data_IF_596916981510
#
_entry.id   IF_596916981510
#
_cell.length_a   1.000
_cell.length_b   1.000
_cell.length_c   1.000
_cell.angle_alpha   90.00
_cell.angle_beta   90.00
_cell.angle_gamma   90.00
#
_symmetry.space_group_name_H-M   'P 1'
#
loop_
_entity.id
_entity.type
_entity.pdbx_description
1 polymer ?
#
# COMPACT_ATOMS: atom_id res chain seq x y z
N UNK A 1 -22.79 -0.38 -14.62
CA UNK A 1 -21.75 0.24 -15.46
C UNK A 1 -21.18 -0.83 -15.99
N UNK A 2 -19.74 -0.21 -16.76
CA UNK A 2 -18.83 -1.07 -16.95
C UNK A 2 -17.88 -0.98 -15.08
N UNK A 3 -17.22 -1.93 -14.47
CA UNK A 3 -16.24 -1.74 -13.49
C UNK A 3 -14.89 -0.41 -14.10
N UNK A 4 -15.01 -0.17 -12.67
CA UNK A 4 -14.08 1.75 -13.32
C UNK A 4 -12.88 1.99 -12.00
N UNK A 5 -13.02 0.32 -10.65
CA UNK A 5 -12.51 0.03 -9.73
C UNK A 5 -12.03 -1.34 -9.44
N UNK A 6 -10.75 -1.23 -9.36
CA UNK A 6 -10.03 -2.73 -8.98
C UNK A 6 -9.72 -2.45 -7.51
N UNK A 7 -10.50 -3.59 -6.74
CA UNK A 7 -10.62 -3.53 -5.31
C UNK A 7 -9.98 -4.95 -5.57
N UNK A 8 -8.24 -4.66 -5.09
CA UNK A 8 -7.38 -5.55 -4.82
C UNK A 8 -7.31 -5.86 -3.00
N UNK A 9 -7.66 -7.21 -2.81
CA UNK A 9 -7.77 -7.74 -1.40
C UNK A 9 -7.17 -9.23 -1.30
N UNK A 10 -5.72 -8.90 -0.56
CA UNK A 10 -4.96 -9.94 -0.03
C UNK A 10 -5.85 -10.88 1.29
N UNK A 11 -5.78 -11.99 0.74
CA UNK A 11 -6.19 -12.59 2.18
C UNK A 11 -6.11 -14.13 2.18
N UNK A 12 -6.06 -14.95 3.17
CA UNK A 12 -5.67 -16.50 3.41
C UNK A 12 -6.36 -16.39 4.84
N UNK A 13 -7.25 -15.63 5.06
CA UNK A 13 -8.17 -16.04 6.62
C UNK A 13 -9.90 -15.67 6.04
N UNK A 14 -9.97 -14.25 5.96
CA UNK A 14 -11.29 -13.54 6.45
C UNK A 14 -11.40 -12.99 5.10
N UNK A 15 -11.88 -13.63 4.43
CA UNK A 15 -12.62 -13.14 3.03
C UNK A 15 -14.12 -12.16 3.12
N UNK A 16 -14.53 -12.52 4.19
CA UNK A 16 -16.19 -12.41 4.26
C UNK A 16 -16.25 -10.73 4.58
N UNK A 17 -14.93 -10.38 5.06
CA UNK A 17 -14.81 -9.21 5.49
C UNK A 17 -15.75 -7.89 4.47
N UNK A 18 -15.28 -8.77 3.45
CA UNK A 18 -15.86 -7.91 1.71
C UNK A 18 -17.53 -7.41 2.29
N UNK A 19 -18.34 -8.70 2.30
CA UNK A 19 -19.55 -8.31 2.76
C UNK A 19 -19.89 -7.26 3.30
N UNK A 20 -19.13 -6.74 4.50
CA UNK A 20 -19.44 -5.38 5.20
C UNK A 20 -19.17 -4.14 4.14
N UNK A 21 -18.17 -4.77 3.34
CA UNK A 21 -17.87 -3.28 2.40
C UNK A 21 -18.79 -3.02 1.25
N UNK A 22 -19.21 -4.18 0.92
CA UNK A 22 -20.63 -4.24 0.09
C UNK A 22 -22.05 -3.95 1.04
N UNK A 23 -22.01 -4.22 1.77
CA UNK A 23 -23.40 -3.81 2.59
C UNK A 23 -22.95 -2.33 3.01
N UNK A 24 -22.07 -1.35 3.27
CA UNK A 24 -21.64 -0.10 3.49
C UNK A 24 -21.94 0.76 1.95
N UNK A 25 -21.12 0.15 1.12
CA UNK A 25 -21.48 0.62 -0.36
C UNK A 25 -23.02 1.20 -0.89
N UNK A 26 -24.06 -0.47 -0.55
CA UNK A 26 -25.66 -0.48 -0.70
C UNK A 26 -26.14 0.21 0.25
N UNK A 27 -25.77 0.64 1.55
CA UNK A 27 -26.75 1.42 2.49
C UNK A 27 -26.24 3.40 2.28
N UNK A 28 -24.82 3.19 1.83
CA UNK A 28 -24.49 4.99 1.10
C UNK A 28 -24.81 4.92 -0.61
N UNK A 29 -25.72 4.35 -1.06
CA UNK A 29 -26.35 4.41 -2.34
C UNK A 29 -24.81 4.22 -3.56
N UNK A 30 -23.26 3.90 -2.81
CA UNK A 30 -22.92 3.69 -4.00
C UNK A 30 -23.20 2.31 -4.95
N UNK A 31 -22.41 2.64 -6.03
CA UNK A 31 -23.26 1.88 -7.64
C UNK A 31 -21.71 0.20 -7.55
N UNK A 32 -22.33 -0.53 -6.87
CA UNK A 32 -21.47 -1.91 -6.84
C UNK A 32 -21.29 -2.82 -8.38
N UNK A 33 -21.67 -1.87 -9.50
CA UNK A 33 -21.25 -1.89 -10.91
C UNK A 33 -20.18 -1.41 -11.14
N UNK A 34 -19.77 -0.65 -10.22
CA UNK A 34 -17.90 0.08 -10.73
C UNK A 34 -17.36 -1.05 -10.42
N UNK A 35 -17.43 -1.80 -9.02
CA UNK A 35 -16.59 -2.60 -8.84
C UNK A 35 -16.18 -3.73 -9.49
N UNK A 36 -14.67 -3.95 -9.51
CA UNK A 36 -13.96 -5.30 -9.86
C UNK A 36 -13.00 -6.09 -8.81
N UNK A 37 -13.48 -6.95 -7.73
CA UNK A 37 -13.02 -7.52 -6.52
C UNK A 37 -12.33 -8.69 -7.40
N UNK A 38 -10.90 -8.24 -6.81
CA UNK A 38 -9.61 -9.35 -7.05
C UNK A 38 -9.20 -9.53 -5.44
N UNK A 39 -9.52 -10.99 -5.41
CA UNK A 39 -8.93 -11.72 -4.03
C UNK A 39 -7.70 -12.32 -4.42
N UNK A 40 -6.87 -12.29 -4.11
CA UNK A 40 -6.03 -12.40 -3.88
C UNK A 40 -5.16 -13.78 -2.89
N UNK A 41 -4.83 -15.07 -3.18
CA UNK A 41 -5.08 -15.60 -2.19
C UNK A 41 -4.07 -16.96 -2.27
N UNK A 42 -4.03 -17.91 -1.53
CA UNK A 42 -2.97 -19.71 -2.09
C UNK A 42 -3.95 -20.59 -2.01
N UNK A 43 -3.25 -21.78 -2.87
CA UNK A 43 -3.74 -22.92 -2.88
C UNK A 43 -4.48 -23.82 -2.10
N UNK A 44 -3.76 -23.44 -0.62
CA UNK A 44 -4.68 -24.08 0.37
C UNK A 44 -6.14 -23.21 1.12
N UNK A 45 -6.39 -22.62 0.42
CA UNK A 45 -7.46 -21.39 0.77
C UNK A 45 -9.50 -21.87 0.10
N UNK A 46 -10.36 -21.25 0.45
CA UNK A 46 -11.62 -21.94 0.28
C UNK A 46 -11.45 -21.35 -1.13
N UNK A 47 -11.23 -21.05 -2.35
CA UNK A 47 -11.22 -20.31 -3.70
C UNK A 47 -12.96 -20.72 -3.73
N UNK A 48 -13.57 -21.53 -3.81
CA UNK A 48 -14.76 -21.95 -4.38
C UNK A 48 -15.93 -21.07 -3.08
N UNK A 49 -15.61 -20.64 -2.21
CA UNK A 49 -16.24 -19.90 -1.36
C UNK A 49 -16.11 -18.75 -1.47
N UNK A 50 -14.76 -18.03 -2.20
CA UNK A 50 -14.80 -16.95 -2.39
C UNK A 50 -15.59 -16.63 -3.64
N UNK A 51 -15.63 -17.49 -4.31
CA UNK A 51 -16.04 -17.29 -5.80
C UNK A 51 -17.57 -16.92 -5.52
N UNK A 52 -18.13 -17.88 -4.78
CA UNK A 52 -19.75 -17.88 -4.11
C UNK A 52 -20.23 -16.75 -3.61
N UNK A 53 -19.07 -16.18 -2.85
CA UNK A 53 -19.54 -14.87 -2.16
C UNK A 53 -19.72 -13.73 -3.39
N UNK A 54 -18.98 -13.57 -3.83
CA UNK A 54 -18.91 -12.39 -5.32
C UNK A 54 -20.57 -12.80 -5.85
N UNK A 55 -20.49 -14.14 -6.36
CA UNK A 55 -21.83 -13.95 -7.00
C UNK A 55 -23.49 -14.15 -6.38
N UNK A 56 -23.25 -14.45 -5.01
CA UNK A 56 -24.17 -14.27 -4.11
C UNK A 56 -24.45 -12.41 -3.65
N UNK A 57 -23.22 -11.67 -3.52
CA UNK A 57 -23.29 -10.27 -3.44
C UNK A 57 -23.36 -9.50 -4.46
N UNK A 58 -23.51 -10.34 -6.19
CA UNK A 58 -23.74 -9.76 -7.32
C UNK A 58 -22.21 -8.49 -7.21
N UNK A 59 -21.63 -9.06 -7.02
CA UNK A 59 -20.14 -7.98 -7.98
C UNK A 59 -19.35 -8.53 -9.06
N UNK A 60 -18.86 -7.78 -9.22
CA UNK A 60 -18.07 -8.28 -10.27
C UNK A 60 -16.79 -8.71 -9.31
N UNK A 61 -15.79 -10.30 -10.31
CA UNK A 61 -14.37 -10.19 -9.69
C UNK A 61 -14.04 -11.44 -9.85
N UNK A 62 -12.87 -12.03 -9.28
CA UNK A 62 -12.25 -12.92 -10.07
C UNK A 62 -11.44 -13.53 -8.63
N UNK A 63 -10.84 -14.64 -8.67
CA UNK A 63 -10.74 -15.19 -7.64
C UNK A 63 -8.66 -15.73 -7.94
N UNK A 64 -7.63 -15.58 -7.64
CA UNK A 64 -6.53 -16.02 -7.76
C UNK A 64 -5.51 -16.40 -6.18
N UNK A 65 -5.25 -17.50 -6.78
CA UNK A 65 -4.42 -18.72 -5.94
C UNK A 65 -2.89 -18.87 -6.63
N UNK A 66 -2.22 -19.74 -6.08
CA UNK A 66 -0.93 -19.53 -6.62
C UNK A 66 -0.66 -20.47 -8.07
N UNK A 67 -1.45 -21.18 -7.68
CA UNK A 67 -1.55 -21.86 -9.52
C UNK A 67 -2.45 -20.78 -10.75
N UNK A 68 -3.48 -20.20 -10.19
CA UNK A 68 -4.09 -19.32 -10.91
C UNK A 68 -3.22 -17.97 -11.82
N UNK A 69 -2.43 -17.45 -10.17
CA UNK A 69 -1.55 -16.32 -10.87
C UNK A 69 -0.25 -16.87 -11.67
N UNK A 70 -0.11 -18.48 -11.56
CA UNK A 70 0.92 -18.68 -12.34
C UNK A 70 0.36 -18.82 -13.97
N UNK A 71 -0.95 -19.58 -14.24
CA UNK A 71 -1.02 -19.39 -15.19
C UNK A 71 -1.82 -18.29 -15.89
N UNK A 72 -1.94 -16.95 -14.86
CA UNK A 72 -2.06 -15.77 -15.60
C UNK A 72 -1.05 -15.25 -16.50
N UNK A 73 0.44 -15.18 -15.44
CA UNK A 73 1.78 -15.07 -15.39
C UNK A 73 2.19 -15.70 -17.19
N UNK A 74 1.57 -17.37 -17.46
CA UNK A 74 1.92 -17.24 -18.62
C UNK A 74 1.31 -17.52 -20.00
N UNK A 75 -0.42 -17.07 -19.07
CA UNK A 75 -1.06 -16.16 -20.35
C UNK A 75 -1.26 -14.74 -21.20
N UNK A 76 -0.05 -14.06 -20.04
CA UNK A 76 0.58 -12.99 -20.54
C UNK A 76 1.90 -12.92 -20.87
N UNK A 77 2.95 -14.27 -20.81
CA UNK A 77 4.17 -14.49 -21.20
C UNK A 77 5.22 -13.22 -20.48
N UNK A 78 4.56 -13.39 -19.26
CA UNK A 78 5.12 -12.88 -17.86
C UNK A 78 5.95 -13.79 -16.92
N UNK A 79 5.83 -15.14 -17.34
CA UNK A 79 6.59 -16.19 -16.11
C UNK A 79 7.46 -16.27 -15.52
N UNK A 80 8.43 -14.72 -16.21
CA UNK A 80 10.19 -15.22 -15.57
C UNK A 80 9.91 -13.73 -14.25
N UNK A 81 8.55 -13.06 -14.29
CA UNK A 81 8.60 -12.08 -13.19
C UNK A 81 7.81 -12.76 -12.43
N UNK A 82 7.42 -13.96 -12.24
CA UNK A 82 6.43 -14.57 -11.59
C UNK A 82 7.62 -14.28 -9.72
N UNK A 83 8.38 -14.08 -9.56
CA UNK A 83 9.80 -13.82 -8.81
C UNK A 83 9.19 -12.97 -7.93
N UNK A 84 8.54 -11.62 -8.54
CA UNK A 84 8.31 -10.10 -8.18
C UNK A 84 6.66 -10.53 -7.41
N UNK A 85 6.51 -11.59 -6.89
CA UNK A 85 5.06 -11.74 -5.88
C UNK A 85 5.25 -12.59 -5.16
N UNK A 86 5.78 -12.30 -3.69
CA UNK A 86 6.04 -13.56 -2.78
C UNK A 86 4.89 -14.29 -2.46
N UNK A 87 4.65 -15.33 -2.27
CA UNK A 87 3.65 -16.37 -1.64
C UNK A 87 3.31 -15.97 -0.18
N UNK A 88 2.29 -16.20 0.82
CA UNK A 88 1.72 -16.22 1.36
C UNK A 88 2.41 -15.21 1.83
N UNK A 89 2.82 -13.98 1.85
CA UNK A 89 3.04 -12.22 2.12
C UNK A 89 2.27 -11.26 1.90
N UNK A 90 1.85 -10.49 2.37
CA UNK A 90 0.97 -9.20 2.31
C UNK A 90 1.65 -8.53 0.92
N UNK A 91 2.02 -8.60 0.33
CA UNK A 91 3.11 -7.96 -0.49
C UNK A 91 2.64 -8.94 -1.91
N UNK A 92 1.53 -9.60 -1.65
CA UNK A 92 1.21 -10.30 -2.73
C UNK A 92 -0.05 -9.23 -3.61
N UNK A 93 -0.69 -8.03 -2.46
CA UNK A 93 -1.07 -7.19 -3.19
C UNK A 93 -0.53 -6.50 -4.74
N UNK A 94 0.52 -6.55 -4.81
CA UNK A 94 0.94 -6.82 -5.72
C UNK A 94 1.16 -7.07 -6.89
N UNK A 95 0.31 -8.38 -6.83
CA UNK A 95 -0.10 -9.13 -8.37
C UNK A 95 -1.51 -8.03 -8.78
N UNK A 96 -2.52 -7.59 -7.63
CA UNK A 96 -3.28 -6.96 -8.10
C UNK A 96 -3.01 -5.42 -8.90
N UNK A 97 -1.64 -5.02 -8.54
CA UNK A 97 -1.34 -4.23 -9.08
C UNK A 97 -1.25 -4.45 -10.71
N UNK A 98 -0.51 -5.51 -10.90
CA UNK A 98 -0.03 -5.85 -12.09
C UNK A 98 -1.48 -6.47 -12.81
N UNK A 99 -2.74 -6.98 -12.41
CA UNK A 99 -3.50 -7.33 -12.82
C UNK A 99 -4.70 -6.17 -13.15
N UNK A 100 -4.60 -5.13 -12.68
CA UNK A 100 -4.67 -3.80 -12.72
C UNK A 100 -3.86 -3.33 -14.29
N UNK A 101 -2.70 -2.89 -13.99
CA UNK A 101 -1.55 -2.59 -15.08
C UNK A 101 -2.25 -3.28 -16.40
N UNK A 102 -2.72 -4.62 -16.54
CA UNK A 102 -2.59 -5.42 -17.78
C UNK A 102 -4.16 -4.87 -18.18
N UNK A 103 -5.20 -4.15 -17.38
CA UNK A 103 -6.73 -4.12 -17.57
C UNK A 103 -7.03 -2.67 -17.61
N UNK A 104 -6.45 -1.63 -18.82
CA UNK A 104 -6.59 -0.50 -18.91
C UNK A 104 -8.04 0.77 -18.36
N UNK A 105 -9.32 -0.55 -18.30
CA UNK A 105 -10.52 -0.02 -17.73
C UNK A 105 -11.13 0.57 -16.41
N UNK A 106 -9.46 -0.23 -15.73
CA UNK A 106 -9.57 0.11 -14.05
C UNK A 106 -8.80 1.92 -13.62
N UNK A 107 -9.88 2.63 -13.81
CA UNK A 107 -9.23 3.68 -13.66
C UNK A 107 -8.52 4.30 -12.40
N UNK A 108 -9.09 3.39 -11.24
CA UNK A 108 -8.70 3.56 -9.66
C UNK A 108 -8.68 1.94 -9.14
N UNK A 109 -8.16 1.99 -8.15
CA UNK A 109 -7.50 0.75 -7.22
C UNK A 109 -7.68 1.45 -5.92
N UNK A 110 -8.32 -0.04 -5.24
CA UNK A 110 -8.44 0.34 -3.82
C UNK A 110 -8.11 -1.15 -3.26
N UNK A 111 -6.85 -0.71 -2.39
CA UNK A 111 -6.43 -1.63 -1.18
C UNK A 111 -7.72 -2.10 -0.10
N UNK A 112 -7.71 -3.20 0.19
CA UNK A 112 -8.22 -3.07 1.86
C UNK A 112 -7.64 -4.47 2.40
N UNK A 113 -7.28 -4.83 3.11
CA UNK A 113 -6.87 -5.51 4.30
C UNK A 113 -8.05 -6.67 4.76
N UNK A 114 -8.08 -8.28 4.45
CA UNK A 114 -8.96 -8.94 5.36
C UNK A 114 -9.23 -8.65 6.51
N UNK A 115 -8.74 -7.99 7.58
CA UNK A 115 -8.51 -7.63 8.85
C UNK A 115 -9.35 -6.32 9.43
N UNK A 116 -9.77 -5.69 8.15
CA UNK A 116 -10.25 -4.11 8.01
C UNK A 116 -12.10 -4.37 8.17
N UNK A 117 -12.36 -3.40 8.81
CA UNK A 117 -14.02 -2.90 8.03
C UNK A 117 -14.33 -1.86 8.02
N UNK A 118 -15.11 -1.71 7.25
CA UNK A 118 -15.84 -0.85 7.23
C UNK A 118 -16.27 0.75 8.44
N UNK A 119 -16.43 1.80 8.60
CA UNK A 119 -17.34 2.09 9.66
C UNK A 119 -18.72 3.15 8.80
N UNK A 120 -19.81 2.86 9.59
CA UNK A 120 -21.43 3.52 8.78
C UNK A 120 -21.22 4.83 8.34
N UNK A 121 -20.26 5.78 9.44
CA UNK A 121 -20.39 7.07 9.06
C UNK A 121 -19.75 7.33 7.68
N UNK A 122 -19.31 6.42 7.07
CA UNK A 122 -18.45 7.21 5.25
C UNK A 122 -18.84 6.18 4.46
N UNK A 123 -19.57 6.67 3.29
CA UNK A 123 -19.53 6.22 2.45
C UNK A 123 -18.30 5.49 1.88
N UNK A 124 -17.21 4.29 2.36
CA UNK A 124 -16.28 4.01 2.37
C UNK A 124 -15.29 4.20 0.73
N UNK A 125 -15.93 3.64 -0.39
CA UNK A 125 -15.50 4.00 -1.44
C UNK A 125 -15.76 5.17 -2.20
N UNK A 126 -17.16 6.05 -1.92
CA UNK A 126 -17.34 7.15 -2.41
C UNK A 126 -16.56 8.11 -2.04
N UNK A 127 -16.30 7.78 -0.62
CA UNK A 127 -15.05 9.06 0.07
C UNK A 127 -13.75 8.96 -0.41
N UNK A 128 -13.35 7.69 -0.56
CA UNK A 128 -12.24 7.73 -1.39
C UNK A 128 -12.18 8.11 -2.77
N UNK A 129 -12.98 8.18 -3.53
CA UNK A 129 -13.14 7.85 -5.01
C UNK A 129 -13.61 9.95 -5.37
N UNK A 130 -14.19 10.14 -4.46
CA UNK A 130 -14.33 11.56 -3.72
C UNK A 130 -12.88 12.50 -3.84
N UNK A 131 -11.96 12.14 -2.44
CA UNK A 131 -10.59 12.57 -2.41
C UNK A 131 -9.94 12.50 -3.30
N UNK A 132 -9.70 11.72 -4.49
CA UNK A 132 -9.19 11.33 -5.19
C UNK A 132 -9.37 12.41 -6.30
N UNK A 133 -10.52 13.27 -6.44
CA UNK A 133 -10.96 14.08 -7.30
C UNK A 133 -10.86 15.68 -6.83
N UNK A 134 -10.71 15.41 -5.52
CA UNK A 134 -10.62 17.07 -4.39
C UNK A 134 -9.19 17.91 -5.04
N UNK A 135 -9.83 19.63 -4.87
CA UNK A 135 -9.35 20.46 -5.62
C UNK A 135 -9.06 21.38 -4.08
N UNK A 136 -9.65 21.18 -3.36
CA UNK A 136 -10.07 22.65 -2.09
C UNK A 136 -8.63 22.40 -1.47
N UNK A 137 -8.50 23.92 -0.41
CA UNK A 137 -7.98 23.59 0.04
C UNK A 137 -7.99 22.72 1.81
N UNK A 138 -6.64 22.22 1.64
CA UNK A 138 -7.02 20.91 2.94
C UNK A 138 -5.61 21.50 3.98
N UNK A 139 -5.64 21.22 5.38
CA UNK A 139 -4.78 20.88 6.38
C UNK A 139 -3.54 20.84 5.41
N UNK A 140 -2.19 21.51 5.79
CA UNK A 140 -0.79 21.02 5.01
C UNK A 140 -0.15 20.33 6.64
N UNK A 141 0.86 19.63 6.93
CA UNK A 141 1.42 19.09 7.82
C UNK A 141 3.06 18.94 7.54
N UNK A 142 4.39 19.50 8.42
CA UNK A 142 5.19 19.44 8.06
C UNK A 142 6.69 19.42 9.24
N UNK A 143 7.41 18.52 9.77
CA UNK A 143 8.22 18.58 10.50
C UNK A 143 9.47 18.97 10.73
N UNK A 144 10.51 19.02 11.53
CA UNK A 144 11.83 19.47 11.40
C UNK A 144 12.40 18.21 11.38
N UNK A 145 11.54 17.20 11.14
CA UNK A 145 12.94 15.76 10.68
C UNK A 145 12.29 15.30 9.13
N UNK A 146 11.66 16.12 8.33
CA UNK A 146 11.26 15.91 6.99
C UNK A 146 10.05 14.32 6.72
N UNK A 147 9.35 13.81 8.35
CA UNK A 147 8.53 13.40 8.56
C UNK A 147 7.65 13.92 9.13
N UNK A 148 6.09 13.15 8.51
CA UNK A 148 5.06 13.86 9.43
C UNK A 148 4.36 12.37 9.58
N UNK A 149 4.45 12.27 11.09
CA UNK A 149 3.51 11.09 11.80
C UNK A 149 2.10 11.40 11.08
N UNK A 150 1.45 10.14 10.86
CA UNK A 150 0.09 9.98 10.16
C UNK A 150 -0.79 9.96 11.59
N UNK A 151 -0.40 9.88 12.65
CA UNK A 151 -1.02 10.07 13.98
C UNK A 151 -0.96 11.26 15.12
N UNK A 152 -0.11 12.46 14.35
CA UNK A 152 0.03 13.62 15.02
C UNK A 152 -1.21 14.26 15.62
N UNK A 153 -2.48 14.03 14.82
CA UNK A 153 -3.77 14.27 15.42
C UNK A 153 -4.47 13.27 16.56
N UNK A 154 -4.44 14.18 17.91
CA UNK A 154 -3.67 13.94 19.39
C UNK A 154 -2.68 13.03 19.87
N UNK A 155 -1.70 13.46 19.28
CA UNK A 155 -0.07 12.40 19.30
C UNK A 155 0.34 13.32 20.86
N UNK A 156 -0.42 14.22 21.55
CA UNK A 156 -0.08 14.26 22.97
C UNK A 156 -0.99 13.58 24.14
N UNK A 157 -1.99 12.93 23.50
CA UNK A 157 -2.73 11.83 24.43
C UNK A 157 -2.19 10.76 24.72
N UNK A 158 -2.13 9.67 23.33
CA UNK A 158 -1.19 8.89 23.05
C UNK A 158 -0.03 8.22 22.44
N UNK A 159 0.50 9.38 22.17
CA UNK A 159 1.66 9.05 21.93
C UNK A 159 2.64 8.19 20.75
N UNK A 160 1.60 7.65 20.31
CA UNK A 160 1.82 6.80 18.92
C UNK A 160 2.11 7.47 17.79
N UNK A 161 3.45 6.03 16.94
CA UNK A 161 3.75 6.52 15.84
C UNK A 161 3.97 5.32 14.83
N UNK A 162 3.31 5.24 13.74
CA UNK A 162 3.07 3.86 13.19
C UNK A 162 3.59 3.31 12.71
N UNK A 163 4.04 2.03 12.48
CA UNK A 163 4.86 1.24 11.93
C UNK A 163 5.68 1.69 10.56
N UNK A 164 7.05 1.83 10.95
CA UNK A 164 8.14 2.37 9.81
C UNK A 164 8.11 3.62 9.83
N UNK A 165 7.60 4.46 10.58
CA UNK A 165 8.21 5.78 10.92
C UNK A 165 9.51 5.73 11.79
N UNK A 166 10.53 6.22 11.22
CA UNK A 166 11.41 6.68 11.56
C UNK A 166 12.14 6.86 12.72
N UNK A 167 12.58 5.70 13.35
CA UNK A 167 13.34 6.32 15.45
C UNK A 167 14.26 7.52 15.22
N UNK A 168 14.79 7.81 14.46
CA UNK A 168 15.18 9.27 14.05
C UNK A 168 14.50 10.93 14.64
N UNK A 169 13.81 10.02 13.37
CA UNK A 169 12.81 11.18 13.41
C UNK A 169 11.43 11.62 14.66
N UNK A 170 11.70 10.45 15.71
CA UNK A 170 10.70 11.28 16.53
C UNK A 170 10.55 11.93 17.41
N UNK A 171 10.01 11.97 18.48
CA UNK A 171 9.79 13.50 19.03
C UNK A 171 10.38 14.93 18.55
N UNK A 172 9.45 15.09 17.02
CA UNK A 172 9.91 16.01 16.12
C UNK A 172 8.85 16.86 16.36
N UNK A 173 8.82 18.55 16.07
CA UNK A 173 7.83 19.41 15.93
C UNK A 173 6.94 19.98 15.05
N UNK A 174 5.96 19.52 14.57
CA UNK A 174 4.84 19.65 14.09
C UNK A 174 4.57 20.82 13.72
N UNK A 175 4.38 21.16 12.45
CA UNK A 175 3.96 22.71 11.94
C UNK A 175 2.76 22.51 11.37
N UNK A 176 1.64 23.22 11.26
CA UNK A 176 0.31 23.03 10.18
C UNK A 176 0.35 24.51 9.79
N UNK A 177 -0.36 24.15 8.53
CA UNK A 177 -0.83 25.50 7.09
C UNK A 177 -2.28 24.86 6.79
N UNK A 178 -2.40 25.28 5.52
CA UNK A 178 -3.45 25.14 4.86
C UNK A 178 -3.03 25.28 3.53
N UNK A 179 -3.16 24.86 2.47
CA UNK A 179 -2.51 24.48 1.27
C UNK A 179 -4.08 24.34 0.01
N UNK A 180 -4.16 24.81 -0.89
CA UNK A 180 -4.67 24.06 -2.22
C UNK A 180 -4.18 22.71 -2.69
N UNK A 181 -5.12 21.79 -2.46
CA UNK A 181 -4.95 20.30 -3.18
C UNK A 181 -4.29 20.68 -4.07
N UNK A 182 -2.91 19.83 -4.64
CA UNK A 182 -2.41 19.52 -6.02
C UNK A 182 -2.68 18.29 -6.12
N UNK A 183 -3.60 17.64 -8.18
CA UNK A 183 -3.97 16.99 -8.02
C UNK A 183 -3.52 15.53 -6.78
N UNK A 184 -4.43 14.93 -6.20
CA UNK A 184 -4.65 13.67 -5.63
C UNK A 184 -4.31 12.18 -6.47
N UNK A 185 -3.58 11.91 -6.04
CA UNK A 185 -3.29 10.20 -6.84
C UNK A 185 -3.35 9.12 -5.84
N UNK A 186 -3.47 9.10 -4.44
CA UNK A 186 -3.83 8.46 -3.73
C UNK A 186 -4.64 8.54 -2.31
N UNK A 187 -5.49 8.46 -1.78
CA UNK A 187 -6.35 8.57 -0.67
C UNK A 187 -6.02 7.51 0.58
N UNK A 188 -5.03 8.18 1.02
CA UNK A 188 -4.82 6.94 2.44
C UNK A 188 -6.02 7.07 3.67
N UNK A 189 -6.70 6.54 3.86
CA UNK A 189 -7.78 6.33 4.48
C UNK A 189 -6.85 5.48 6.25
N UNK A 190 -7.27 6.22 7.67
CA UNK A 190 -6.68 5.76 8.73
C UNK A 190 -7.72 4.84 9.50
N UNK A 191 -6.95 4.84 10.56
CA UNK A 191 -7.60 3.34 11.28
C UNK A 191 -7.82 3.57 12.78
N UNK A 192 -8.98 3.21 12.94
CA UNK A 192 -9.69 3.02 13.78
C UNK A 192 -9.27 1.16 15.13
N UNK A 193 -9.28 1.23 16.31
CA UNK A 193 -9.20 0.22 17.01
C UNK A 193 -7.63 -0.33 17.56
N UNK A 194 -7.26 -1.23 17.21
CA UNK A 194 -5.56 -1.49 16.37
C UNK A 194 -4.92 -0.57 15.91
N UNK A 195 -3.79 0.35 16.31
CA UNK A 195 -2.98 0.94 15.79
C UNK A 195 -1.88 -0.05 14.83
N UNK A 196 -1.62 0.47 13.59
CA UNK A 196 -0.48 0.22 13.20
C UNK A 196 0.91 0.19 14.06
N UNK A 197 1.51 -0.54 14.25
CA UNK A 197 2.47 -0.29 15.03
C UNK A 197 3.30 -1.37 15.02
N UNK A 198 4.81 -0.98 14.59
CA UNK A 198 5.47 -2.09 15.07
C UNK A 198 6.16 -2.83 16.06
N UNK A 199 6.44 -3.91 16.27
CA UNK A 199 6.60 -4.70 17.53
C UNK A 199 7.80 -4.32 18.61
N UNK A 200 8.45 -2.87 18.46
CA UNK A 200 9.31 -3.00 19.64
C UNK A 200 8.36 -1.92 20.20
N UNK A 201 7.36 -1.03 19.39
CA UNK A 201 6.49 -0.18 20.22
C UNK A 201 5.27 -0.96 21.08
N UNK A 202 4.46 -2.04 20.19
CA UNK A 202 3.83 -3.11 20.68
C UNK A 202 4.45 -3.83 22.14
N UNK A 203 5.67 -4.03 22.08
CA UNK A 203 6.44 -4.93 22.99
C UNK A 203 6.41 -3.46 24.37
N UNK A 204 6.72 -2.34 23.89
CA UNK A 204 6.89 -0.99 24.66
C UNK A 204 5.12 -0.74 25.82
N UNK A 205 4.11 -1.04 24.91
CA UNK A 205 2.92 -1.45 25.34
C UNK A 205 2.51 -2.02 26.09
N UNK A 206 3.59 -3.51 25.91
CA UNK A 206 3.57 -4.41 27.14
C UNK A 206 3.12 -5.58 26.31
N UNK A 207 2.55 -5.47 25.31
CA UNK A 207 1.50 -6.50 24.80
C UNK A 207 2.48 -7.86 24.18
N UNK A 208 1.94 -8.89 24.18
CA UNK A 208 2.79 -10.27 23.74
C UNK A 208 1.52 -10.71 22.84
N UNK A 209 1.01 -10.51 22.47
CA UNK A 209 -0.60 -10.61 21.65
C UNK A 209 0.08 -10.47 20.33
N UNK A 210 0.61 -9.63 19.98
CA UNK A 210 1.02 -8.46 18.14
C UNK A 210 -0.50 -7.36 18.06
N UNK A 211 -0.91 -6.82 19.26
CA UNK A 211 -1.90 -5.91 19.16
C UNK A 211 -1.80 -5.07 20.56
N UNK A 212 -1.54 -3.69 19.47
CA UNK A 212 -1.32 -2.33 20.71
C UNK A 212 -2.64 -2.39 22.14
N UNK A 213 -2.22 -2.33 23.36
CA UNK A 213 -3.25 -1.74 24.24
C UNK A 213 -3.59 -0.76 24.25
N UNK A 214 -3.19 0.05 23.77
CA UNK A 214 -3.40 1.78 23.31
C UNK A 214 -4.48 1.85 21.41
N UNK A 215 -5.51 2.20 22.32
CA UNK A 215 -6.17 2.33 20.94
C UNK A 215 -6.69 3.71 20.06
N UNK A 216 -6.76 3.82 18.75
CA UNK A 216 -7.52 4.56 18.29
C UNK A 216 -8.94 4.56 18.02
N UNK A 217 -9.78 5.59 18.30
CA UNK A 217 -10.83 5.70 17.87
C UNK A 217 -11.27 6.91 17.13
N UNK A 218 -12.58 7.30 16.81
CA UNK A 218 -12.64 8.75 16.25
C UNK A 218 -11.91 9.97 16.26
N UNK A 219 -12.09 10.21 17.77
CA UNK A 219 -11.95 11.20 18.55
C UNK A 219 -10.03 11.91 18.41
N UNK A 220 -9.66 10.91 17.76
CA UNK A 220 -8.21 10.75 17.90
C UNK A 220 -7.79 11.94 16.54
N UNK A 221 -8.61 11.54 15.47
CA UNK A 221 -9.03 11.96 13.87
C UNK A 221 -9.48 13.58 13.96
N UNK A 222 -9.09 14.40 13.75
CA UNK A 222 -9.70 15.51 13.13
C UNK A 222 -9.73 16.08 12.17
N UNK A 223 -9.47 15.72 11.03
CA UNK A 223 -9.77 15.84 9.45
C UNK A 223 -8.60 15.06 8.75
N UNK A 224 -9.09 15.31 7.39
CA UNK A 224 -7.68 15.22 5.99
C UNK A 224 -6.74 16.14 6.05
N UNK A 225 -5.41 15.38 5.82
CA UNK A 225 -4.65 16.43 5.79
C UNK A 225 -3.47 15.99 4.72
N UNK A 226 -2.79 16.66 4.21
CA UNK A 226 -1.37 16.48 3.58
C UNK A 226 0.03 16.80 3.95
N UNK A 227 0.99 15.91 3.90
CA UNK A 227 2.62 16.21 4.33
C UNK A 227 2.90 17.29 2.68
N UNK A 228 3.62 18.60 3.27
CA UNK A 228 4.17 19.07 2.68
C UNK A 228 4.98 18.24 1.62
N UNK A 229 5.59 18.98 0.26
CA UNK A 229 6.35 18.39 -0.59
C UNK A 229 7.79 18.47 0.04
N UNK A 230 8.67 17.31 -0.09
CA UNK A 230 9.56 17.14 0.60
C UNK A 230 9.60 16.62 1.88
N UNK A 231 8.09 15.89 2.94
CA UNK A 231 7.82 15.85 4.00
C UNK A 231 7.19 14.31 3.51
N UNK A 232 8.20 13.63 3.68
CA UNK A 232 7.78 11.76 4.21
C UNK A 232 6.47 11.47 5.25
N UNK A 233 6.22 10.61 4.72
CA UNK A 233 4.90 9.83 5.54
C UNK A 233 4.62 8.44 5.57
N UNK A 234 4.06 7.74 6.60
CA UNK A 234 4.01 6.05 6.57
C UNK A 234 2.85 5.92 5.65
N UNK A 235 2.73 5.09 4.10
CA UNK A 235 1.92 4.82 3.76
C UNK A 235 1.49 3.32 4.73
N UNK A 236 0.22 3.04 4.62
CA UNK A 236 -0.25 2.04 4.78
C UNK A 236 -1.10 1.23 3.69
N UNK A 237 -1.09 0.77 3.17
CA UNK A 237 -2.35 -0.41 2.34
C UNK A 237 -3.56 -1.16 2.78
N UNK A 238 -3.90 -0.84 3.85
CA UNK A 238 -5.11 -1.69 4.36
C UNK A 238 -6.42 -1.07 4.06
N UNK A 239 -5.97 0.11 3.89
CA UNK A 239 -7.00 1.20 3.76
C UNK A 239 -6.70 2.18 2.43
N UNK A 240 -6.57 2.67 1.09
CA UNK A 240 -6.17 2.93 0.64
C UNK A 240 -6.40 2.64 -1.17
N UNK A 241 -6.92 4.13 -1.55
CA UNK A 241 -7.57 4.56 -3.03
C UNK A 241 -6.58 5.10 -3.75
N UNK A 242 -6.11 4.87 -5.04
CA UNK A 242 -5.32 5.33 -5.55
C UNK A 242 -5.83 5.39 -7.50
N UNK A 243 -5.10 6.26 -8.18
CA UNK A 243 -5.58 6.38 -9.31
C UNK A 243 -4.42 5.99 -10.16
N UNK A 244 -4.98 5.09 -11.47
CA UNK A 244 -4.28 3.97 -12.21
C UNK A 244 -2.49 4.52 -12.44
N UNK A 245 -2.23 5.95 -12.60
CA UNK A 245 -0.76 6.27 -13.27
C UNK A 245 0.09 5.99 -12.13
N UNK A 246 -0.17 5.75 -10.94
CA UNK A 246 0.97 5.46 -9.56
C UNK A 246 1.48 4.14 -10.18
N UNK A 247 0.67 3.19 -10.25
CA UNK A 247 1.33 1.71 -10.44
C UNK A 247 3.01 1.70 -10.47
N UNK A 248 3.86 2.23 -11.26
CA UNK A 248 4.96 2.02 -11.71
C UNK A 248 5.65 2.50 -10.56
N UNK A 249 5.29 3.13 -9.37
CA UNK A 249 6.11 3.65 -8.32
C UNK A 249 5.74 3.64 -7.53
N UNK A 250 4.82 1.88 -7.50
CA UNK A 250 3.45 1.51 -6.40
C UNK A 250 3.96 0.52 -6.19
N UNK A 251 4.99 -0.20 -6.44
CA UNK A 251 5.27 -1.77 -5.90
C UNK A 251 5.30 -2.41 -4.65
N UNK A 252 4.39 -3.10 -4.51
CA UNK A 252 4.91 -3.70 -2.66
C UNK A 252 5.50 -4.79 -2.82
N UNK A 253 7.43 -4.41 -2.23
CA UNK A 253 8.31 -4.73 -1.95
C UNK A 253 8.24 -6.33 -1.27
N UNK A 254 9.52 -7.75 -2.61
CA UNK A 254 9.10 -8.83 -2.21
C UNK A 254 9.86 -9.03 -0.84
N UNK A 255 9.12 -8.52 0.28
CA UNK A 255 9.12 -8.95 1.97
C UNK A 255 8.67 -10.35 2.49
N UNK A 256 9.24 -10.60 3.40
CA UNK A 256 8.93 -12.08 4.03
C UNK A 256 9.56 -13.59 3.13
N UNK A 257 9.67 -13.39 2.25
CA UNK A 257 10.56 -14.60 1.19
C UNK A 257 11.72 -13.91 0.41
N UNK A 258 12.76 -13.45 1.68
CA UNK A 258 14.13 -13.14 1.12
C UNK A 258 15.38 -14.03 2.31
N UNK A 259 16.74 -13.78 1.26
CA UNK A 259 17.51 -14.32 2.18
C UNK A 259 17.70 -13.25 3.47
N UNK A 260 17.62 -11.95 3.69
CA UNK A 260 17.94 -11.44 4.80
C UNK A 260 16.81 -11.44 5.71
N UNK A 261 15.80 -12.12 5.49
CA UNK A 261 14.73 -12.24 6.70
C UNK A 261 13.97 -11.09 6.63
N UNK A 262 14.23 -9.86 6.11
CA UNK A 262 13.36 -9.30 6.06
C UNK A 262 12.13 -8.94 5.95
N UNK A 263 11.01 -8.78 6.41
CA UNK A 263 9.65 -8.78 6.65
C UNK A 263 8.88 -7.28 6.71
N UNK A 264 7.61 -7.21 6.77
CA UNK A 264 6.99 -6.04 7.00
C UNK A 264 7.40 -4.81 6.66
N UNK A 265 7.67 -4.40 5.61
CA UNK A 265 8.06 -3.07 5.20
C UNK A 265 7.54 -2.83 3.77
N UNK A 266 7.14 -3.52 2.91
CA UNK A 266 6.37 -3.70 1.64
C UNK A 266 5.85 -2.34 1.69
N UNK A 267 4.65 -2.48 1.89
CA UNK A 267 3.86 -1.15 1.58
C UNK A 267 4.17 0.22 2.33
N UNK A 268 5.47 0.35 3.57
CA UNK A 268 6.02 1.47 3.86
C UNK A 268 6.95 1.54 2.72
N UNK A 269 7.88 0.68 2.42
CA UNK A 269 9.08 1.04 1.19
C UNK A 269 8.11 2.07 0.33
N UNK A 270 7.16 1.14 -0.33
CA UNK A 270 6.09 1.36 -1.43
C UNK A 270 5.63 2.97 -1.12
N UNK A 271 5.38 3.22 -0.10
CA UNK A 271 4.64 4.69 0.60
C UNK A 271 6.09 5.86 0.48
N UNK A 272 7.10 5.02 0.94
CA UNK A 272 8.48 6.36 0.64
C UNK A 272 8.71 6.75 -0.88
N UNK A 273 8.51 5.62 -1.52
CA UNK A 273 8.61 5.79 -3.20
C UNK A 273 7.69 6.33 -3.63
N UNK A 274 6.21 6.15 -3.68
CA UNK A 274 5.68 6.93 -4.11
C UNK A 274 5.36 8.24 -3.60
N UNK A 275 5.56 8.35 -2.36
CA UNK A 275 5.56 9.94 -1.87
C UNK A 275 6.75 10.77 -2.76
N UNK A 276 7.96 10.26 -3.01
CA UNK A 276 8.65 11.10 -3.59
C UNK A 276 8.34 11.25 -4.81
N UNK A 277 7.58 9.79 -6.11
CA UNK A 277 7.53 10.32 -7.34
C UNK A 277 6.50 11.48 -7.03
N UNK A 278 5.15 11.34 -6.35
CA UNK A 278 4.19 12.14 -5.97
C UNK A 278 4.91 13.66 -5.64
N UNK A 279 5.78 14.00 -4.96
CA UNK A 279 5.97 14.83 -5.11
C UNK A 279 7.09 15.62 -6.19
N UNK A 280 7.89 14.97 -6.77
CA UNK A 280 8.48 15.40 -8.13
C UNK A 280 7.38 15.65 -9.29
N UNK A 281 6.68 15.26 -9.26
CA UNK A 281 5.34 15.36 -10.02
C UNK A 281 4.35 16.51 -9.68
N UNK A 282 4.63 17.00 -8.69
CA UNK A 282 3.41 17.95 -8.04
C UNK A 282 2.21 17.48 -7.68
N UNK A 283 2.15 15.96 -7.36
CA UNK A 283 0.80 15.52 -6.80
C UNK A 283 0.70 15.27 -5.48
N UNK A 284 -0.33 14.89 -4.87
CA UNK A 284 -0.40 14.74 -3.40
C UNK A 284 -0.84 13.27 -3.02
N UNK A 285 -0.58 13.07 -2.15
CA UNK A 285 -1.54 11.89 -1.27
C UNK A 285 -2.13 12.64 0.11
N UNK A 286 -3.60 12.48 -0.21
CA UNK A 286 -4.31 12.41 0.63
C UNK A 286 -4.83 11.63 1.45
N UNK A 287 -4.81 12.16 3.27
CA UNK A 287 -4.48 10.90 4.73
C UNK A 287 -5.32 11.87 5.09
N UNK A 288 -6.31 10.59 5.95
CA UNK A 288 -7.52 10.84 6.51
C UNK A 288 -8.72 10.06 6.52
N UNK A 289 -9.52 10.67 6.00
CA UNK A 289 -10.93 9.99 5.80
C UNK A 289 -10.93 9.00 4.63
N UNK A 290 -11.85 7.79 4.84
CA UNK A 290 -12.30 7.54 5.18
C UNK A 290 -11.80 6.76 6.27
N UNK A 291 -12.22 6.45 7.71
CA UNK A 291 -11.38 5.42 8.78
C UNK A 291 -12.33 4.27 8.61
N UNK A 292 -11.43 3.16 8.70
CA UNK A 292 -11.87 1.87 8.68
C UNK A 292 -11.83 1.19 10.08
N UNK A 293 -12.64 0.18 10.71
CA UNK A 293 -11.98 -0.40 12.10
C UNK A 293 -11.21 -1.70 11.80
N UNK A 294 -9.42 -1.37 12.24
CA UNK A 294 -8.58 -2.17 12.03
C UNK A 294 -8.50 -3.50 12.90
N UNK A 295 -8.79 -4.74 12.82
CA UNK A 295 -9.05 -5.63 13.79
C UNK A 295 -8.18 -7.16 13.46
N UNK A 296 -6.62 -6.61 14.02
CA UNK A 296 -5.59 -7.29 13.87
C UNK A 296 -6.13 -8.60 15.04
N UNK A 297 -5.28 -9.08 13.94
CA UNK A 297 -5.45 -10.76 14.56
C UNK A 297 -4.14 -10.89 15.57
N UNK A 298 -4.46 -11.51 16.76
CA UNK A 298 -3.38 -11.75 17.99
C UNK A 298 -2.55 -12.90 17.70
N UNK A 299 -1.27 -12.61 17.51
CA UNK A 299 -0.01 -13.38 17.33
C UNK A 299 1.53 -13.25 18.06
N UNK A 300 1.85 -14.00 18.42
CA UNK A 300 3.04 -13.26 19.22
C UNK A 300 4.15 -12.45 18.81
N UNK A 301 3.98 -11.20 19.97
CA UNK A 301 4.59 -9.90 19.13
C UNK A 301 6.14 -10.33 18.68
N UNK A 302 6.95 -11.31 19.65
CA UNK A 302 8.47 -11.72 19.20
C UNK A 302 8.41 -12.23 17.71
N UNK A 303 7.15 -12.87 17.28
CA UNK A 303 7.03 -13.40 15.81
C UNK A 303 7.66 -12.19 14.89
N UNK A 304 6.50 -11.23 14.91
CA UNK A 304 6.41 -9.53 14.35
C UNK A 304 7.93 -9.44 14.28
N UNK A 305 8.46 -9.02 15.97
CA UNK A 305 9.62 -8.09 16.00
C UNK A 305 10.96 -9.27 15.13
N UNK A 306 10.68 -10.28 15.05
CA UNK A 306 12.00 -11.14 14.60
C UNK A 306 11.54 -10.93 12.96
N UNK A 307 10.90 -10.59 12.02
CA UNK A 307 10.68 -10.64 10.99
C UNK A 307 10.52 -8.70 10.68
N UNK A 308 10.81 -7.83 11.48
CA UNK A 308 10.99 -6.07 11.52
C UNK A 308 12.60 -6.10 11.97
N UNK A 309 13.38 -6.85 12.62
CA UNK A 309 14.25 -6.50 13.30
C UNK A 309 15.45 -6.46 11.96
N UNK A 310 15.37 -7.17 11.42
CA UNK A 310 16.25 -7.33 9.97
C UNK A 310 16.59 -6.33 9.11
N UNK A 311 15.00 -5.61 8.99
CA UNK A 311 15.07 -4.08 8.52
C UNK A 311 14.90 -2.94 8.68
N UNK A 312 15.15 -2.52 10.08
CA UNK A 312 14.58 -1.58 10.60
C UNK A 312 16.15 -0.41 10.52
N UNK A 313 17.28 -0.64 10.52
CA UNK A 313 18.28 -0.05 10.18
C UNK A 313 18.41 0.71 8.65
N UNK A 314 17.81 0.03 8.05
CA UNK A 314 17.95 -0.36 6.53
C UNK A 314 16.63 0.97 6.27
N UNK A 315 15.30 0.75 7.35
CA UNK A 315 14.18 1.91 7.25
C UNK A 315 14.71 3.46 7.36
N UNK A 316 15.65 3.16 8.38
CA UNK A 316 16.15 4.71 8.96
C UNK A 316 16.36 5.16 7.95
N UNK A 317 17.29 4.82 7.04
CA UNK A 317 18.63 5.16 5.48
C UNK A 317 17.36 5.17 4.10
N UNK A 318 16.60 4.83 3.91
CA UNK A 318 16.14 4.05 2.45
C UNK A 318 15.80 5.67 1.94
N UNK A 319 15.06 6.45 3.13
CA UNK A 319 14.07 7.39 2.60
C UNK A 319 15.26 8.80 2.24
N UNK A 320 16.27 8.85 2.75
CA UNK A 320 17.39 9.70 2.85
C UNK A 320 17.82 9.21 1.19
N UNK A 321 18.09 8.34 0.79
CA UNK A 321 18.68 7.76 -0.41
C UNK A 321 17.52 8.48 -1.65
N UNK A 322 16.39 7.73 -1.53
CA UNK A 322 15.42 7.94 -2.74
C UNK A 322 15.66 9.58 -2.56
N UNK A 323 15.32 10.59 -1.35
CA UNK A 323 15.49 12.24 -1.57
C UNK A 323 16.44 12.71 -2.27
N UNK A 324 17.51 12.01 -2.74
CA UNK A 324 18.44 12.43 -3.70
C UNK A 324 18.26 12.30 -5.37
N UNK A 325 17.43 11.23 -5.65
CA UNK A 325 17.44 10.95 -6.69
C UNK A 325 16.27 11.03 -7.87
N UNK A 326 15.91 11.23 -8.72
CA UNK A 326 14.96 11.31 -9.73
C UNK A 326 14.09 12.57 -9.71
N UNK A 327 14.85 13.80 -9.31
CA UNK A 327 14.21 14.62 -9.23
C UNK A 327 13.97 15.67 -10.55
N UNK A 328 14.52 15.53 -11.67
CA UNK A 328 14.09 15.65 -13.25
C UNK A 328 13.47 15.09 -13.95
N UNK A 329 13.20 14.02 -13.59
CA UNK A 329 11.52 13.08 -14.13
C UNK A 329 10.46 13.40 -14.02
N UNK A 330 10.12 12.84 -15.23
CA UNK A 330 8.46 13.51 -15.91
C UNK A 330 7.09 12.63 -15.84
N UNK A 331 7.82 11.77 -15.35
CA UNK A 331 6.98 9.71 -14.98
C UNK A 331 7.12 9.17 -13.75
N UNK A 332 6.02 8.77 -12.79
CA UNK A 332 5.97 8.01 -11.93
C UNK A 332 7.32 6.82 -12.52
N UNK A 333 7.11 5.98 -13.27
CA UNK A 333 8.46 5.21 -14.08
C UNK A 333 9.64 5.50 -13.67
N UNK A 334 10.08 7.28 -14.01
CA UNK A 334 11.28 7.65 -14.06
C UNK A 334 11.93 8.05 -12.93
N UNK A 335 10.82 8.62 -12.05
CA UNK A 335 11.12 8.74 -10.79
C UNK A 335 11.71 7.17 -10.19
N UNK A 336 10.83 6.15 -10.55
CA UNK A 336 11.03 5.07 -10.01
C UNK A 336 12.01 4.43 -10.37
N UNK A 337 12.77 4.66 -11.13
CA UNK A 337 13.83 3.88 -11.98
C UNK A 337 15.30 4.27 -11.41
N UNK A 338 15.21 6.01 -11.51
CA UNK A 338 16.68 6.39 -10.37
C UNK A 338 16.37 6.08 -9.02
N UNK A 339 15.24 5.80 -8.55
CA UNK A 339 15.47 5.06 -6.97
C UNK A 339 15.96 3.57 -6.84
N UNK A 340 15.68 3.17 -8.37
CA UNK A 340 15.77 1.68 -8.34
C UNK A 340 17.16 1.68 -8.83
N UNK A 341 17.77 2.07 -9.33
CA UNK A 341 19.25 2.33 -9.67
C UNK A 341 19.91 2.74 -8.67
N UNK A 342 19.60 3.89 -7.66
CA UNK A 342 20.43 4.02 -7.11
C UNK A 342 20.65 3.04 -5.73
N UNK A 343 19.48 2.38 -5.42
CA UNK A 343 19.62 1.12 -4.98
C UNK A 343 19.92 -0.21 -5.22
N UNK A 344 20.30 -0.37 -6.37
CA UNK A 344 20.92 -1.28 -7.35
C UNK A 344 22.04 -1.11 -7.13
N UNK A 345 22.67 0.00 -7.58
CA UNK A 345 24.27 0.53 -7.95
C UNK A 345 24.67 0.56 -6.33
N UNK A 346 24.33 1.27 -5.41
CA UNK A 346 25.09 2.18 -4.56
C UNK A 346 25.99 0.18 -3.35
N UNK A 347 26.63 1.10 -3.00
CA UNK A 347 27.67 0.42 -2.00
C UNK A 347 26.89 0.78 -0.50
N UNK A 348 25.73 -0.62 0.04
CA UNK A 348 25.72 -0.24 1.42
C UNK A 348 26.13 -1.34 2.42
N UNK A 349 27.35 -1.92 2.29
CA UNK A 349 28.05 -2.39 3.47
C UNK A 349 28.12 -1.70 4.53
N UNK A 350 28.12 -0.75 4.66
CA UNK A 350 27.84 0.22 6.32
C UNK A 350 26.68 0.00 6.92
N UNK A 351 25.87 -0.71 6.46
CA UNK A 351 24.74 -0.55 7.11
C UNK A 351 24.42 -2.78 7.27
N UNK A 352 23.83 -3.11 8.39
CA UNK A 352 23.33 -3.79 8.57
C UNK A 352 21.95 -4.55 7.71
N UNK A 353 22.77 -5.90 6.95
CA UNK A 353 21.69 -6.40 5.71
C UNK A 353 21.69 -5.51 4.44
N UNK A 354 22.55 -4.26 4.48
CA UNK A 354 22.85 -3.33 3.23
C UNK A 354 22.62 -3.86 2.10
N UNK A 355 23.17 -4.89 1.67
CA UNK A 355 22.93 -5.67 0.40
C UNK A 355 21.18 -6.49 0.08
N UNK A 356 20.79 -6.16 1.11
CA UNK A 356 19.45 -6.08 0.46
C UNK A 356 18.67 -4.73 -0.21
N UNK A 357 19.16 -3.45 0.30
CA UNK A 357 18.96 -2.62 -0.76
C UNK A 357 19.36 -2.98 -2.26
N UNK A 358 20.12 -3.34 -2.52
CA UNK A 358 20.15 -4.03 -3.99
C UNK A 358 19.29 -4.95 -4.29
N UNK A 359 19.38 -6.31 -3.40
CA UNK A 359 18.10 -6.98 -3.86
C UNK A 359 16.83 -6.03 -4.32
N UNK A 360 16.30 -5.03 -3.18
CA UNK A 360 15.18 -4.60 -3.90
C UNK A 360 15.21 -3.57 -4.83
N UNK A 361 16.53 -3.22 -5.79
CA UNK A 361 16.75 -1.84 -6.26
C UNK A 361 16.43 -2.87 -7.58
N UNK A 362 17.52 -3.81 -7.72
CA UNK A 362 17.13 -5.10 -8.83
C UNK A 362 15.82 -5.41 -9.06
N UNK A 363 14.73 -5.90 -7.98
CA UNK A 363 13.38 -6.03 -8.11
C UNK A 363 12.67 -4.89 -8.74
N UNK A 364 12.99 -3.83 -8.48
CA UNK A 364 12.23 -2.28 -8.92
C UNK A 364 12.52 -2.36 -10.22
N UNK A 365 13.80 -2.35 -10.46
CA UNK A 365 13.65 -2.52 -12.38
C UNK A 365 13.45 -3.92 -12.51
N UNK A 366 12.88 -4.99 -12.44
CA UNK A 366 12.54 -6.01 -12.68
C UNK A 366 11.18 -5.65 -12.90
N UNK A 367 10.42 -4.82 -12.05
CA UNK A 367 8.70 -4.49 -12.01
C UNK A 367 8.86 -3.66 -12.81
N UNK A 368 9.31 -2.79 -13.29
CA UNK A 368 9.19 -1.76 -14.54
C UNK A 368 9.20 -2.13 -15.78
N UNK A 369 10.48 -3.02 -15.89
CA UNK A 369 10.44 -4.29 -17.35
C UNK A 369 9.05 -5.19 -17.18
N UNK A 370 8.43 -5.95 -16.28
CA UNK A 370 7.73 -6.60 -16.37
C UNK A 370 6.00 -5.53 -16.91
N UNK A 371 5.97 -4.50 -16.22
CA UNK A 371 5.18 -3.60 -16.98
C UNK A 371 5.14 -2.72 -18.20
N UNK A 372 6.37 -3.04 -18.52
CA UNK A 372 6.45 -2.39 -20.33
C UNK A 372 6.32 -3.63 -20.81
N UNK A 373 6.72 -5.13 -20.29
CA UNK A 373 6.59 -6.35 -21.05
C UNK A 373 5.15 -6.49 -21.32
N UNK A 374 3.76 -6.12 -20.14
CA UNK A 374 2.66 -6.34 -20.10
C UNK A 374 1.81 -5.19 -20.95
N UNK A 375 2.69 -4.04 -21.55
CA UNK A 375 1.46 -2.97 -22.39
C UNK A 375 2.21 -3.08 -23.85
N UNK A 376 3.51 -3.83 -24.08
CA UNK A 376 3.92 -3.97 -25.48
C UNK A 376 3.07 -4.83 -26.06
N UNK A 377 2.69 -4.14 -27.20
CA UNK A 377 1.60 -4.46 -28.94
C UNK A 377 2.26 -6.18 -28.52
N UNK A 378 1.48 -7.20 -28.45
CA UNK A 378 1.47 -8.61 -28.78
C UNK A 378 1.96 -8.57 -30.00
N UNK A 379 2.66 -9.42 -30.82
CA UNK A 379 3.25 -9.64 -32.29
C UNK A 379 2.10 -10.35 -32.92
N UNK A 380 2.00 -9.93 -33.34
CA UNK A 380 0.82 -10.92 -34.49
C UNK A 380 1.78 -12.17 -35.19
N UNK A 381 1.27 -12.93 -34.38
CA UNK A 381 1.34 -14.39 -35.14
C UNK A 381 1.19 -14.38 -36.07
N UNK A 382 2.45 -14.76 -37.33
CA UNK A 382 1.93 -14.63 -38.83
C UNK A 382 0.61 -15.44 -39.09
N UNK A 383 -0.47 -15.81 -39.51
CA UNK A 383 -1.16 -16.74 -40.23
C UNK A 383 -0.16 -17.63 -41.36
N UNK A 384 0.14 -18.77 -40.35
CA UNK A 384 0.43 -19.74 -41.56
C UNK A 384 -0.58 -20.24 -42.49
N UNK A 385 -0.60 -19.84 -43.78
CA UNK A 385 -1.36 -20.23 -44.82
C UNK A 385 -1.21 -21.72 -45.52
#
# INVERSE_FOLDING_TARGET
MEPDICVVVPTIREYECMRSYFHNAREHGFDLDRLFVLLVTEDFCDTEGMEAMLDDEGVAGAVFDESARDEWYAENEIEEFSHLVPAASHAQTSFGLLYMWAHPEYDYGVFIDDDTLPHDEWDFFGRHVENLHREDEVESVSSDEQWVNVLYQNVDEHGLYPRGYPYSAMDETVETDIRDLRDVVASQGLWTNVPDLDAVRILMDGDLEGQAQTRTDFDDFDGDFVAEPGQYLTVCSMNLAFKREVIPAFYQLPMDDNEWEVGRFDDIWSGVFLKRAADVLGKDILTGYPLCEHNKAARPTFDDLNNEVPGLELNEHLWEIVDEVGGDADTYAGVFEAMADALADGDWSDYRNGDFFNYVGEHMQAWLECLDQLTAPRAAVPADD
#
